data_IF_920037225580
#
_entry.id   IF_920037225580
#
_cell.length_a   1.000
_cell.length_b   1.000
_cell.length_c   1.000
_cell.angle_alpha   90.00
_cell.angle_beta   90.00
_cell.angle_gamma   90.00
#
_symmetry.space_group_name_H-M   'P 1'
#
loop_
_entity.id
_entity.type
_entity.pdbx_description
1 polymer ?
#
# COMPACT_ATOMS: atom_id res chain seq x y z
N UNK A 1 19.56 23.07 -48.09
CA UNK A 1 21.30 22.70 -47.57
C UNK A 1 20.91 23.98 -46.04
N UNK A 2 21.38 25.46 -46.78
CA UNK A 2 21.34 26.77 -45.88
C UNK A 2 19.90 26.77 -44.84
N UNK A 3 18.74 26.63 -45.12
CA UNK A 3 17.47 27.26 -44.58
C UNK A 3 17.42 25.78 -43.57
N UNK A 4 17.89 24.56 -43.99
CA UNK A 4 17.92 23.67 -42.99
C UNK A 4 19.01 24.09 -41.37
N UNK A 5 19.79 24.67 -42.11
CA UNK A 5 21.04 24.97 -40.84
C UNK A 5 20.80 26.48 -40.08
N UNK A 6 19.50 26.99 -40.25
CA UNK A 6 18.91 28.07 -39.79
C UNK A 6 17.79 27.25 -39.36
N UNK A 7 17.23 26.45 -39.37
CA UNK A 7 15.90 25.72 -38.98
C UNK A 7 15.98 25.43 -37.72
N UNK A 8 16.75 24.48 -37.58
CA UNK A 8 17.65 23.62 -36.39
C UNK A 8 17.65 24.38 -35.49
N UNK A 9 18.39 25.23 -35.24
CA UNK A 9 19.06 26.72 -34.17
C UNK A 9 17.50 27.34 -33.60
N UNK A 10 17.03 27.83 -35.11
CA UNK A 10 16.09 28.15 -34.45
C UNK A 10 14.48 27.93 -33.87
N UNK A 11 14.55 26.28 -34.37
CA UNK A 11 13.71 25.78 -33.43
C UNK A 11 14.01 25.00 -32.30
N UNK A 12 15.34 25.01 -31.78
CA UNK A 12 16.19 24.47 -30.67
C UNK A 12 15.71 26.09 -29.98
N UNK A 13 16.65 26.97 -30.24
CA UNK A 13 16.39 28.19 -29.38
C UNK A 13 14.65 28.45 -29.03
N UNK A 14 13.71 28.14 -30.26
CA UNK A 14 12.62 28.24 -29.75
C UNK A 14 11.77 27.66 -28.70
N UNK A 15 11.88 26.35 -28.74
CA UNK A 15 11.96 25.14 -27.83
C UNK A 15 12.59 25.60 -26.40
N UNK A 16 13.52 26.22 -26.37
CA UNK A 16 14.58 26.82 -24.98
C UNK A 16 13.84 28.18 -24.47
N UNK A 17 13.28 28.22 -24.92
CA UNK A 17 12.63 29.87 -25.09
C UNK A 17 11.48 29.87 -24.39
N UNK A 18 10.74 29.30 -24.95
CA UNK A 18 9.00 28.58 -24.59
C UNK A 18 9.12 28.00 -23.39
N UNK A 19 10.04 26.97 -23.34
CA UNK A 19 10.30 25.86 -22.19
C UNK A 19 10.81 26.22 -20.96
N UNK A 20 11.62 27.40 -21.15
CA UNK A 20 12.01 28.48 -19.95
C UNK A 20 10.89 29.63 -19.59
N UNK A 21 10.01 29.98 -20.53
CA UNK A 21 9.28 30.98 -20.15
C UNK A 21 7.92 29.93 -19.68
N UNK A 22 7.91 28.91 -20.17
CA UNK A 22 6.31 28.31 -19.57
C UNK A 22 7.21 27.95 -18.04
N UNK A 23 8.02 27.42 -17.96
CA UNK A 23 8.65 27.29 -16.61
C UNK A 23 8.61 28.01 -15.52
N UNK A 24 9.09 29.51 -15.91
CA UNK A 24 9.06 30.71 -15.02
C UNK A 24 7.49 31.25 -14.97
N UNK A 25 6.70 30.49 -15.62
CA UNK A 25 5.51 31.65 -15.81
C UNK A 25 4.15 30.38 -14.99
N UNK A 26 4.13 29.08 -15.09
CA UNK A 26 3.95 28.33 -14.74
C UNK A 26 3.71 27.96 -12.88
N UNK A 27 2.72 27.89 -12.14
CA UNK A 27 3.03 27.56 -10.82
C UNK A 27 3.20 25.94 -10.32
N UNK A 28 3.83 26.10 -8.97
CA UNK A 28 4.63 25.10 -8.62
C UNK A 28 3.77 24.10 -8.09
N UNK A 29 3.88 23.16 -8.37
CA UNK A 29 3.01 22.30 -7.34
C UNK A 29 3.32 21.09 -6.44
N UNK A 30 3.16 20.61 -5.33
CA UNK A 30 3.83 20.56 -4.08
C UNK A 30 3.18 19.07 -4.15
N UNK A 31 2.45 18.45 -4.60
CA UNK A 31 2.36 17.02 -4.95
C UNK A 31 1.75 16.57 -6.12
N UNK A 32 2.68 15.55 -6.62
CA UNK A 32 1.70 14.50 -7.69
C UNK A 32 0.89 13.38 -7.12
N UNK A 33 0.04 13.74 -7.75
CA UNK A 33 -1.67 12.95 -8.13
C UNK A 33 -1.05 11.48 -8.38
N UNK A 34 -0.18 11.53 -9.59
CA UNK A 34 0.13 10.02 -10.30
C UNK A 34 1.14 9.32 -9.54
N UNK A 35 2.49 10.20 -8.81
CA UNK A 35 3.50 9.61 -8.66
C UNK A 35 3.04 9.72 -7.34
N UNK A 36 2.08 9.91 -6.49
CA UNK A 36 1.78 9.51 -5.00
C UNK A 36 3.08 10.18 -4.20
N UNK A 37 3.53 11.24 -4.37
CA UNK A 37 4.54 12.08 -3.37
C UNK A 37 4.70 13.54 -3.67
N UNK A 38 5.12 13.95 -2.16
CA UNK A 38 5.82 15.53 -2.61
C UNK A 38 6.72 15.94 -3.91
N UNK A 39 6.42 16.93 -4.36
CA UNK A 39 7.71 17.47 -5.29
C UNK A 39 8.37 18.15 -5.01
N UNK A 40 9.36 18.87 -5.17
CA UNK A 40 10.41 19.42 -4.83
C UNK A 40 10.05 21.04 -4.93
N UNK A 41 9.23 21.47 -4.24
CA UNK A 41 9.61 23.33 -4.47
C UNK A 41 10.54 24.09 -3.95
N UNK A 42 10.56 25.37 -4.70
CA UNK A 42 11.73 26.20 -4.92
C UNK A 42 12.42 26.31 -3.29
N UNK A 43 12.56 25.76 -2.02
CA UNK A 43 12.43 25.92 -0.67
C UNK A 43 14.37 24.92 -1.11
N UNK A 44 15.34 25.78 -1.42
CA UNK A 44 16.70 24.59 -1.50
C UNK A 44 17.30 25.56 0.00
N UNK A 45 18.31 24.69 0.44
CA UNK A 45 19.21 24.89 1.46
C UNK A 45 20.19 26.32 1.10
N UNK A 46 20.38 26.58 1.85
CA UNK A 46 21.04 27.81 1.97
C UNK A 46 22.50 27.53 2.45
N UNK A 47 22.61 26.49 3.08
CA UNK A 47 24.02 26.23 4.00
C UNK A 47 25.06 25.57 2.64
N UNK A 48 26.27 26.08 3.29
CA UNK A 48 27.23 25.79 2.29
C UNK A 48 27.85 24.60 2.31
N UNK A 49 27.30 23.59 3.23
CA UNK A 49 27.72 22.36 3.69
C UNK A 49 26.92 21.24 2.70
N UNK A 50 26.05 22.42 2.24
CA UNK A 50 24.96 21.61 1.16
C UNK A 50 25.26 21.49 -0.24
N UNK A 51 25.78 22.93 -0.41
CA UNK A 51 26.59 23.09 -1.56
C UNK A 51 27.96 22.14 -1.88
N UNK A 52 28.67 21.85 -1.16
CA UNK A 52 29.80 20.82 -1.11
C UNK A 52 29.85 19.77 -1.37
N UNK A 53 28.22 19.51 -0.45
CA UNK A 53 28.30 17.57 -0.86
C UNK A 53 27.40 17.32 -1.84
N UNK A 54 26.93 18.54 -2.84
CA UNK A 54 26.41 18.24 -3.82
C UNK A 54 24.38 18.44 -3.83
N UNK A 55 24.33 18.39 -2.24
CA UNK A 55 22.94 18.13 -1.80
C UNK A 55 22.13 19.03 -2.55
N UNK A 56 22.54 20.25 -3.04
CA UNK A 56 21.48 21.71 -3.50
C UNK A 56 21.38 21.12 -5.12
N UNK A 57 22.52 20.51 -5.71
CA UNK A 57 22.96 20.33 -6.95
C UNK A 57 21.48 19.36 -6.96
N UNK A 58 21.06 18.00 -6.54
CA UNK A 58 20.35 17.22 -5.97
C UNK A 58 18.92 18.15 -6.20
N UNK A 59 18.76 18.69 -5.22
CA UNK A 59 17.44 19.52 -5.12
C UNK A 59 16.97 20.75 -5.98
N UNK A 60 18.02 20.57 -6.93
CA UNK A 60 18.05 22.58 -7.84
C UNK A 60 17.05 21.23 -9.32
N UNK A 61 18.01 19.81 -9.27
CA UNK A 61 17.70 18.95 -10.51
C UNK A 61 16.62 18.55 -10.46
N UNK A 62 15.87 17.85 -9.38
CA UNK A 62 14.60 17.36 -8.48
C UNK A 62 13.35 18.63 -9.18
N UNK A 63 13.96 20.23 -8.49
CA UNK A 63 13.06 21.10 -8.38
C UNK A 63 12.33 21.00 -9.99
N UNK A 64 13.88 21.68 -10.37
CA UNK A 64 13.39 21.33 -12.52
C UNK A 64 12.52 20.36 -13.18
N UNK A 65 13.01 19.34 -12.60
CA UNK A 65 12.38 17.68 -13.34
C UNK A 65 10.81 17.69 -12.64
N UNK A 66 10.53 18.48 -11.19
CA UNK A 66 9.63 18.04 -10.72
C UNK A 66 8.08 19.26 -11.34
N UNK A 67 8.89 20.59 -11.33
CA UNK A 67 8.09 21.83 -11.59
C UNK A 67 8.25 22.06 -13.18
N UNK A 68 8.47 20.96 -13.94
CA UNK A 68 8.75 21.10 -15.68
C UNK A 68 7.00 21.31 -15.97
N UNK A 69 6.73 22.18 -16.84
CA UNK A 69 5.69 22.54 -17.79
C UNK A 69 5.31 21.60 -18.33
N UNK A 70 3.65 21.12 -17.76
CA UNK A 70 3.36 20.04 -18.55
C UNK A 70 3.71 18.18 -18.03
N UNK A 71 4.58 18.59 -17.12
CA UNK A 71 5.09 17.17 -16.74
C UNK A 71 4.77 15.74 -17.05
N UNK A 72 3.23 15.77 -16.50
CA UNK A 72 2.04 14.41 -16.24
C UNK A 72 2.10 14.48 -18.04
N UNK A 73 1.60 15.31 -18.90
CA UNK A 73 1.84 15.02 -20.33
C UNK A 73 3.14 14.31 -20.77
N UNK A 74 4.20 14.99 -20.48
CA UNK A 74 5.53 14.34 -20.88
C UNK A 74 5.76 12.87 -20.98
N UNK A 75 5.65 12.68 -19.46
CA UNK A 75 5.67 11.54 -18.46
C UNK A 75 4.82 10.47 -18.94
N UNK A 76 3.62 10.32 -19.12
CA UNK A 76 2.72 10.22 -20.18
C UNK A 76 3.56 9.52 -21.51
N UNK A 77 3.87 10.39 -22.16
CA UNK A 77 4.31 10.51 -23.75
C UNK A 77 5.55 9.35 -23.37
N UNK A 78 6.25 9.68 -22.53
CA UNK A 78 7.59 8.75 -22.29
C UNK A 78 6.98 7.56 -21.70
N UNK A 79 6.22 7.03 -21.09
CA UNK A 79 5.82 5.58 -20.79
C UNK A 79 5.20 4.78 -22.43
N UNK A 80 4.63 5.89 -22.80
CA UNK A 80 3.95 5.40 -24.03
C UNK A 80 5.03 4.90 -25.59
N UNK A 81 5.96 5.82 -25.35
CA UNK A 81 7.60 5.37 -25.78
C UNK A 81 8.05 4.52 -25.58
N UNK A 82 8.39 4.09 -24.16
CA UNK A 82 9.17 3.06 -24.09
C UNK A 82 8.44 1.49 -24.32
N UNK A 83 6.57 1.44 -23.98
CA UNK A 83 6.10 0.93 -24.39
C UNK A 83 5.97 0.34 -26.02
N UNK A 84 6.02 1.29 -26.76
CA UNK A 84 6.20 1.31 -28.04
C UNK A 84 7.77 0.73 -29.25
N UNK A 85 8.04 1.17 -28.20
CA UNK A 85 9.76 0.68 -28.40
C UNK A 85 10.38 -0.77 -27.62
N UNK A 86 9.45 -1.38 -27.17
CA UNK A 86 9.44 -2.41 -26.72
C UNK A 86 10.91 -2.37 -25.73
N UNK A 87 10.81 -1.00 -24.78
CA UNK A 87 11.60 -1.42 -23.57
C UNK A 87 11.02 -2.63 -22.54
N UNK A 88 11.44 -3.19 -22.12
CA UNK A 88 10.97 -4.17 -21.05
C UNK A 88 10.77 -4.28 -19.79
N UNK A 89 11.46 -3.10 -18.87
CA UNK A 89 10.99 -2.72 -17.92
C UNK A 89 10.30 -0.97 -17.76
N UNK A 90 9.42 -0.70 -17.53
CA UNK A 90 8.71 0.41 -18.03
C UNK A 90 9.02 1.38 -16.80
N UNK A 91 9.66 2.49 -16.56
CA UNK A 91 9.76 3.48 -15.77
C UNK A 91 10.99 2.89 -14.39
N UNK A 92 11.80 1.90 -15.22
CA UNK A 92 12.46 0.91 -14.40
C UNK A 92 12.44 -0.05 -13.38
N UNK A 93 10.91 -0.38 -13.16
CA UNK A 93 9.86 -0.68 -12.16
C UNK A 93 9.13 -1.67 -12.46
N UNK A 94 8.22 -2.04 -13.71
CA UNK A 94 7.61 -2.82 -14.16
C UNK A 94 7.95 -3.35 -15.39
N UNK A 95 7.07 -5.10 -15.84
CA UNK A 95 7.37 -5.30 -16.84
C UNK A 95 5.05 -4.95 -16.85
N UNK A 96 4.70 -4.57 -17.98
CA UNK A 96 3.40 -4.68 -18.71
C UNK A 96 2.89 -5.13 -19.49
N UNK A 97 2.03 -6.45 -19.74
CA UNK A 97 1.18 -6.98 -20.43
C UNK A 97 0.36 -5.96 -20.68
N UNK A 98 0.54 -5.53 -22.39
CA UNK A 98 -0.85 -4.53 -22.81
C UNK A 98 -1.63 -5.43 -23.68
N UNK A 99 -1.75 -6.62 -23.53
CA UNK A 99 -2.97 -7.15 -24.07
C UNK A 99 -3.87 -8.19 -22.77
N UNK A 100 -3.34 -8.11 -22.07
CA UNK A 100 -4.19 -8.89 -20.43
C UNK A 100 -3.84 -7.42 -19.63
N UNK A 101 -3.40 -5.99 -19.57
CA UNK A 101 -3.66 -4.91 -18.30
C UNK A 101 -2.69 -5.57 -17.32
N UNK A 102 -2.18 -6.35 -17.23
CA UNK A 102 -1.54 -6.95 -15.71
C UNK A 102 0.10 -6.38 -15.68
N UNK A 103 0.25 -5.82 -14.72
CA UNK A 103 1.33 -4.76 -14.39
C UNK A 103 2.25 -5.73 -13.57
N UNK A 104 3.24 -6.28 -13.65
CA UNK A 104 4.13 -6.78 -12.61
C UNK A 104 5.45 -6.19 -11.78
N UNK A 105 5.85 -6.37 -10.82
CA UNK A 105 6.73 -5.50 -10.35
C UNK A 105 8.13 -6.03 -10.76
N UNK A 106 8.69 -5.34 -10.87
CA UNK A 106 10.43 -5.82 -11.09
C UNK A 106 10.89 -6.53 -9.97
N UNK A 107 11.90 -7.90 -10.71
CA UNK A 107 11.97 -8.69 -9.43
C UNK A 107 12.77 -7.58 -7.86
N UNK A 108 12.57 -8.36 -7.11
CA UNK A 108 13.55 -8.43 -6.11
C UNK A 108 14.56 -8.68 -5.58
N UNK A 109 15.65 -8.04 -5.70
CA UNK A 109 16.90 -8.55 -4.92
C UNK A 109 17.12 -9.37 -3.36
N UNK A 110 17.68 -9.96 -3.01
CA UNK A 110 18.25 -10.70 -2.08
C UNK A 110 18.44 -9.43 -0.73
N UNK A 111 17.64 -9.51 -0.12
CA UNK A 111 18.09 -8.89 1.38
C UNK A 111 18.85 -9.07 2.17
N UNK A 112 19.66 -8.23 2.84
CA UNK A 112 21.31 -8.20 3.23
C UNK A 112 20.74 -8.51 4.56
N UNK A 113 21.77 -10.05 5.39
CA UNK A 113 21.24 -10.31 6.51
C UNK A 113 21.18 -9.21 7.16
N UNK A 114 22.35 -7.89 7.22
CA UNK A 114 21.77 -6.89 8.28
C UNK A 114 20.44 -6.06 8.67
N UNK A 115 19.91 -5.96 7.50
CA UNK A 115 18.67 -5.81 7.31
C UNK A 115 17.56 -6.82 7.45
N UNK A 116 17.78 -7.56 7.60
CA UNK A 116 16.67 -8.97 8.67
C UNK A 116 17.39 -8.50 9.73
N UNK A 117 18.32 -8.49 10.05
CA UNK A 117 18.71 -8.65 11.54
C UNK A 117 18.20 -7.42 12.25
N UNK A 118 18.11 -6.34 11.86
CA UNK A 118 18.20 -5.07 12.34
C UNK A 118 16.42 -4.88 12.41
N UNK A 119 15.53 -5.73 11.36
CA UNK A 119 14.21 -5.98 11.46
C UNK A 119 13.89 -6.73 12.76
N UNK A 120 14.59 -7.83 13.01
CA UNK A 120 14.48 -8.26 14.17
C UNK A 120 14.46 -8.07 15.49
N UNK A 121 15.42 -7.49 15.46
CA UNK A 121 15.66 -6.90 16.82
C UNK A 121 14.86 -5.92 17.13
N UNK A 122 14.36 -4.71 16.12
CA UNK A 122 13.46 -3.80 16.38
C UNK A 122 12.47 -4.86 16.89
N UNK A 123 12.10 -6.12 16.07
CA UNK A 123 10.59 -6.72 16.66
C UNK A 123 10.74 -6.77 17.90
N UNK A 124 12.38 -7.30 17.91
CA UNK A 124 12.36 -8.04 20.03
C UNK A 124 11.94 -6.92 20.80
N UNK A 125 12.58 -5.86 20.35
CA UNK A 125 12.24 -4.88 21.81
C UNK A 125 11.12 -4.42 21.30
N UNK A 126 9.98 -4.27 20.72
CA UNK A 126 8.78 -4.04 20.64
C UNK A 126 8.14 -5.59 21.28
N UNK A 127 8.29 -6.67 21.13
CA UNK A 127 7.95 -8.01 21.89
C UNK A 127 8.47 -7.86 23.28
N UNK A 128 9.21 -7.49 24.31
CA UNK A 128 9.74 -7.19 25.27
C UNK A 128 9.25 -6.46 25.75
N UNK A 129 8.84 -5.06 24.84
CA UNK A 129 8.09 -3.80 25.75
C UNK A 129 6.98 -4.02 25.76
N UNK A 130 6.08 -4.52 24.93
CA UNK A 130 4.87 -5.12 25.05
C UNK A 130 4.45 -6.67 26.35
N UNK A 131 5.52 -6.80 26.09
CA UNK A 131 5.66 -8.58 27.63
C UNK A 131 5.67 -7.43 29.12
N UNK A 132 6.49 -6.61 29.03
CA UNK A 132 6.11 -5.91 30.46
C UNK A 132 4.77 -5.78 30.68
N UNK A 133 4.02 -5.53 29.72
CA UNK A 133 2.72 -4.89 30.34
C UNK A 133 1.51 -6.19 30.21
N UNK A 134 2.04 -7.34 30.14
CA UNK A 134 1.31 -8.28 29.76
C UNK A 134 0.65 -8.57 28.63
N UNK A 135 1.05 -7.85 27.22
CA UNK A 135 0.08 -7.79 26.23
C UNK A 135 1.10 -8.93 25.34
N UNK A 136 0.46 -9.94 25.04
CA UNK A 136 0.72 -11.20 24.21
C UNK A 136 0.80 -10.45 22.41
N UNK A 137 1.84 -10.62 21.51
CA UNK A 137 2.33 -10.27 20.31
C UNK A 137 2.50 -11.29 18.97
N UNK A 138 1.82 -10.83 18.07
CA UNK A 138 2.43 -12.12 16.86
C UNK A 138 2.78 -11.37 15.40
N UNK A 139 3.39 -11.49 14.85
CA UNK A 139 3.80 -11.09 13.37
C UNK A 139 3.45 -11.94 12.22
N UNK A 140 2.94 -11.74 11.42
CA UNK A 140 2.02 -11.94 10.10
C UNK A 140 2.54 -11.29 8.67
N UNK A 141 2.80 -12.07 7.97
CA UNK A 141 2.80 -11.54 6.69
C UNK A 141 1.80 -12.12 5.88
N UNK A 142 0.79 -10.75 4.96
CA UNK A 142 0.16 -11.28 3.81
C UNK A 142 1.10 -11.49 2.51
N UNK A 143 0.32 -12.21 1.65
CA UNK A 143 1.12 -12.66 0.31
C UNK A 143 0.92 -10.91 -0.42
N UNK A 144 2.20 -10.14 -1.00
CA UNK A 144 2.32 -9.48 -2.00
C UNK A 144 1.79 -9.59 -3.48
N UNK A 145 1.10 -8.74 -4.02
CA UNK A 145 1.38 -8.97 -5.47
C UNK A 145 2.83 -8.95 -6.28
N UNK A 146 3.03 -7.78 -5.41
CA UNK A 146 4.49 -8.39 -5.67
C UNK A 146 5.47 -9.47 -5.85
N UNK A 147 4.86 -10.21 -4.89
CA UNK A 147 5.75 -11.54 -4.52
C UNK A 147 5.22 -12.70 -5.33
N UNK A 148 4.07 -12.88 -5.30
CA UNK A 148 3.33 -13.84 -5.84
C UNK A 148 2.78 -13.85 -7.58
N UNK A 149 2.87 -12.74 -8.05
CA UNK A 149 2.41 -12.75 -9.24
C UNK A 149 3.36 -12.13 -10.07
N UNK A 150 4.44 -13.38 -10.68
CA UNK A 150 4.98 -12.93 -11.72
C UNK A 150 5.06 -13.15 -13.35
N UNK A 151 3.73 -13.67 -13.66
CA UNK A 151 3.52 -13.58 -14.92
C UNK A 151 2.23 -12.97 -15.27
N UNK A 152 1.76 -12.36 -16.22
CA UNK A 152 2.59 -12.55 -17.04
C UNK A 152 3.29 -11.19 -17.42
N UNK A 153 5.27 -12.06 -17.33
CA UNK A 153 6.38 -11.06 -17.58
C UNK A 153 7.15 -11.72 -18.94
N UNK A 154 8.00 -11.07 -19.13
CA UNK A 154 9.20 -11.72 -20.69
C UNK A 154 10.02 -13.41 -19.48
N UNK A 155 10.26 -13.88 -20.55
CA UNK A 155 10.79 -15.84 -19.76
C UNK A 155 12.83 -15.60 -19.39
N UNK A 156 12.93 -14.31 -19.63
CA UNK A 156 14.21 -13.97 -19.20
C UNK A 156 14.21 -12.97 -18.12
N UNK A 157 13.10 -12.50 -17.07
CA UNK A 157 13.13 -11.48 -15.97
C UNK A 157 13.80 -11.90 -14.73
N UNK A 158 14.75 -11.70 -14.18
CA UNK A 158 15.48 -12.55 -13.27
C UNK A 158 14.82 -13.24 -12.10
N UNK A 159 14.80 -14.27 -11.43
CA UNK A 159 14.37 -14.72 -10.08
C UNK A 159 13.73 -13.55 -9.05
N UNK A 160 12.72 -13.71 -8.58
CA UNK A 160 12.20 -12.68 -7.92
C UNK A 160 12.27 -13.50 -6.62
N UNK A 161 13.38 -12.83 -5.52
CA UNK A 161 13.68 -12.96 -4.28
C UNK A 161 12.68 -12.79 -2.98
N UNK A 162 11.60 -12.26 -3.60
CA UNK A 162 10.30 -12.11 -2.39
C UNK A 162 10.32 -13.70 -1.36
N UNK A 163 9.91 -14.87 -1.89
CA UNK A 163 9.38 -15.62 -1.23
C UNK A 163 10.45 -16.10 -0.62
N UNK A 164 11.59 -16.02 -0.87
CA UNK A 164 13.18 -16.37 -0.33
C UNK A 164 13.32 -15.69 0.87
N UNK A 165 13.18 -13.87 1.05
CA UNK A 165 13.21 -13.09 1.88
C UNK A 165 12.52 -12.88 2.71
N UNK A 166 10.94 -13.38 2.42
CA UNK A 166 10.01 -13.80 3.67
C UNK A 166 10.49 -14.96 4.31
N UNK A 167 10.71 -16.21 3.55
CA UNK A 167 10.67 -17.66 4.64
C UNK A 167 12.29 -16.80 5.08
N UNK A 168 13.62 -16.30 5.00
CA UNK A 168 14.45 -16.26 5.80
C UNK A 168 14.01 -15.44 6.84
N UNK A 169 13.17 -14.45 6.93
CA UNK A 169 12.95 -13.10 8.04
C UNK A 169 12.19 -14.63 8.74
N UNK A 170 10.99 -14.76 8.24
CA UNK A 170 10.24 -16.03 9.40
C UNK A 170 10.68 -16.67 10.32
N UNK A 171 11.97 -17.39 9.63
CA UNK A 171 12.88 -18.55 10.20
C UNK A 171 13.60 -17.57 11.34
N UNK A 172 14.23 -16.25 11.06
CA UNK A 172 14.90 -15.62 11.81
C UNK A 172 14.20 -15.33 13.47
N UNK A 173 12.96 -14.54 12.99
CA UNK A 173 11.57 -14.20 13.59
C UNK A 173 11.83 -15.60 14.66
N UNK A 174 11.48 -16.71 14.07
CA UNK A 174 11.00 -17.98 14.69
C UNK A 174 12.85 -18.20 16.07
N UNK A 175 13.82 -18.37 15.50
CA UNK A 175 14.68 -18.43 16.06
C UNK A 175 15.26 -17.47 17.41
N UNK A 176 14.59 -16.38 17.19
CA UNK A 176 14.14 -15.15 18.34
C UNK A 176 13.56 -15.09 18.85
N UNK A 177 12.81 -16.57 18.80
CA UNK A 177 11.33 -16.31 19.81
C UNK A 177 10.05 -15.32 19.89
N UNK A 178 9.94 -14.89 18.63
CA UNK A 178 8.84 -13.77 18.05
C UNK A 178 7.82 -14.54 17.52
N UNK A 179 6.75 -15.10 17.85
CA UNK A 179 5.83 -15.69 17.53
C UNK A 179 4.99 -14.92 16.34
N UNK A 180 5.11 -15.46 14.66
CA UNK A 180 4.79 -15.25 13.87
C UNK A 180 4.09 -16.41 12.43
N UNK A 181 3.76 -16.00 11.84
CA UNK A 181 2.90 -16.27 10.73
C UNK A 181 3.14 -16.07 9.15
N UNK A 182 2.97 -16.49 8.08
CA UNK A 182 3.11 -16.82 6.89
C UNK A 182 1.61 -16.77 6.51
N UNK A 183 1.12 -15.86 6.20
CA UNK A 183 -0.73 -15.77 6.10
C UNK A 183 -0.83 -16.62 4.69
N UNK A 184 0.14 -15.98 3.30
CA UNK A 184 0.32 -17.50 2.44
C UNK A 184 0.01 -18.79 2.83
N UNK A 185 0.54 -19.43 4.03
CA UNK A 185 0.78 -20.59 4.26
C UNK A 185 -0.85 -21.43 4.58
N UNK A 186 -1.22 -20.56 4.90
CA UNK A 186 -2.73 -20.97 5.61
C UNK A 186 -4.09 -20.38 4.10
N UNK A 187 -3.47 -19.97 3.46
CA UNK A 187 -4.99 -19.57 2.27
C UNK A 187 -4.56 -21.12 1.10
N UNK A 188 -5.55 -21.69 0.96
CA UNK A 188 -6.08 -23.12 0.86
C UNK A 188 -5.56 -23.25 -1.10
N UNK A 189 -4.49 -24.04 -0.82
CA UNK A 189 -3.58 -24.41 -2.30
C UNK A 189 -4.70 -24.67 -3.36
N UNK A 190 -6.11 -24.74 -3.38
CA UNK A 190 -6.95 -24.38 -4.64
C UNK A 190 -7.46 -23.19 -5.01
N UNK A 191 -6.62 -22.72 -4.19
CA UNK A 191 -7.21 -20.55 -4.69
C UNK A 191 -6.32 -20.80 -5.42
N UNK A 192 -5.99 -20.24 -6.95
CA UNK A 192 -5.53 -19.48 -7.78
C UNK A 192 -4.84 -18.09 -6.86
N UNK A 193 -3.55 -17.75 -6.87
CA UNK A 193 -3.58 -16.75 -6.21
C UNK A 193 -3.90 -15.27 -7.45
N UNK A 194 -3.57 -15.40 -8.64
CA UNK A 194 -3.58 -14.54 -9.40
C UNK A 194 -4.76 -14.49 -9.67
N UNK A 195 -5.97 -14.79 -9.48
CA UNK A 195 -7.29 -14.25 -9.19
C UNK A 195 -7.63 -13.23 -7.93
N UNK A 196 -6.50 -13.51 -7.23
CA UNK A 196 -6.53 -12.39 -5.71
C UNK A 196 -6.14 -10.93 -6.11
N UNK A 197 -5.46 -10.78 -7.06
CA UNK A 197 -5.46 -9.04 -7.21
C UNK A 197 -5.50 -8.36 -8.52
N UNK A 198 -6.02 -7.08 -8.59
CA UNK A 198 -5.86 -6.21 -9.34
C UNK A 198 -5.07 -6.72 -10.33
N UNK A 199 -5.38 -6.27 -11.91
CA UNK A 199 -3.92 -6.29 -12.63
C UNK A 199 -3.43 -5.12 -12.66
N UNK A 200 -3.65 -3.82 -12.21
CA UNK A 200 -2.93 -2.58 -11.76
C UNK A 200 -2.80 -1.77 -10.70
N UNK A 201 -3.13 -2.25 -9.71
CA UNK A 201 -2.80 -2.40 -8.43
C UNK A 201 -1.98 -2.91 -8.11
N UNK A 202 -1.13 -2.68 -7.09
CA UNK A 202 -0.18 -3.44 -6.07
C UNK A 202 -0.60 -4.21 -4.44
N UNK A 203 -2.44 -3.92 -4.64
CA UNK A 203 -3.30 -4.95 -3.29
C UNK A 203 -4.15 -6.05 -4.05
N UNK A 204 -4.35 -6.54 -3.53
CA UNK A 204 -5.43 -7.98 -3.35
C UNK A 204 -6.67 -7.11 -4.17
N UNK A 205 -7.51 -7.78 -4.86
CA UNK A 205 -9.49 -7.38 -5.06
C UNK A 205 -10.02 -7.97 -3.97
N UNK A 206 -11.35 -7.83 -4.04
CA UNK A 206 -11.71 -8.58 -2.70
C UNK A 206 -11.99 -9.71 -2.19
N UNK A 207 -11.58 -10.44 -3.82
CA UNK A 207 -11.99 -12.16 -3.27
C UNK A 207 -10.51 -12.34 -2.57
N UNK A 208 -9.51 -11.75 -2.70
CA UNK A 208 -8.16 -12.07 -2.48
C UNK A 208 -8.23 -11.16 -1.09
N UNK A 209 -8.74 -10.25 -0.73
CA UNK A 209 -8.99 -9.68 0.37
C UNK A 209 -10.12 -10.71 1.61
N UNK A 210 -10.66 -11.39 0.62
CA UNK A 210 -11.65 -12.39 1.53
C UNK A 210 -10.65 -13.35 1.89
N UNK A 211 -9.53 -13.81 0.95
CA UNK A 211 -8.93 -15.13 1.22
C UNK A 211 -8.20 -15.00 2.65
N UNK A 212 -7.54 -13.82 1.97
CA UNK A 212 -6.33 -13.24 3.07
C UNK A 212 -7.18 -13.07 4.46
N UNK A 213 -8.60 -12.42 4.73
CA UNK A 213 -9.53 -12.65 5.66
C UNK A 213 -9.39 -13.95 6.80
N UNK A 214 -9.87 -15.14 5.48
CA UNK A 214 -10.20 -16.45 6.27
C UNK A 214 -8.89 -17.06 6.87
N UNK A 215 -7.89 -16.56 6.03
CA UNK A 215 -6.19 -17.29 6.77
C UNK A 215 -5.96 -16.91 7.97
N UNK A 216 -6.49 -15.53 8.03
CA UNK A 216 -6.08 -14.50 9.10
C UNK A 216 -6.75 -14.83 10.53
N UNK A 217 -8.51 -15.01 10.16
CA UNK A 217 -8.90 -15.25 11.78
C UNK A 217 -8.93 -16.77 12.08
N UNK A 218 -8.31 -17.39 11.04
CA UNK A 218 -8.16 -18.91 11.42
C UNK A 218 -6.63 -18.25 12.47
N UNK A 219 -5.64 -17.63 11.57
CA UNK A 219 -4.39 -17.92 12.57
C UNK A 219 -4.53 -17.11 14.02
N UNK A 220 -5.84 -16.29 13.98
CA UNK A 220 -6.03 -15.30 15.30
C UNK A 220 -6.68 -16.61 15.83
N UNK A 221 -7.47 -17.22 15.59
CA UNK A 221 -8.36 -18.06 16.47
C UNK A 221 -6.98 -18.83 17.28
N UNK A 222 -6.15 -19.36 16.49
CA UNK A 222 -5.71 -20.78 17.17
C UNK A 222 -4.84 -19.83 18.54
N UNK A 223 -4.71 -18.07 18.30
CA UNK A 223 -3.12 -17.29 19.10
C UNK A 223 -4.82 -17.01 20.63
N UNK A 224 -5.38 -16.51 20.06
CA UNK A 224 -6.87 -16.07 21.10
C UNK A 224 -7.41 -17.66 21.95
N UNK A 225 -7.06 -18.58 21.35
CA UNK A 225 -7.74 -19.87 21.83
C UNK A 225 -9.27 -19.98 21.57
N UNK A 226 -9.88 -19.01 20.73
CA UNK A 226 -11.38 -19.26 20.52
C UNK A 226 -11.46 -19.74 19.11
N UNK A 227 -12.73 -20.30 18.81
CA UNK A 227 -13.00 -20.40 17.59
C UNK A 227 -14.49 -19.57 17.41
N UNK A 228 -14.06 -18.70 16.69
CA UNK A 228 -14.62 -17.86 15.80
C UNK A 228 -14.86 -18.20 13.98
N UNK A 229 -16.15 -18.29 13.96
CA UNK A 229 -16.27 -18.37 12.07
C UNK A 229 -16.44 -17.34 11.28
N UNK A 230 -15.76 -17.05 10.50
CA UNK A 230 -15.78 -16.23 9.52
C UNK A 230 -16.96 -15.76 8.69
N UNK A 231 -17.26 -14.62 8.41
CA UNK A 231 -18.33 -14.22 7.87
C UNK A 231 -18.37 -14.70 6.53
N UNK A 232 -19.31 -15.53 5.93
CA UNK A 232 -19.48 -16.01 4.53
C UNK A 232 -19.41 -15.17 3.44
N UNK A 233 -18.46 -15.51 2.16
CA UNK A 233 -18.93 -14.49 0.74
C UNK A 233 -20.22 -15.28 0.58
N UNK A 234 -20.96 -14.21 0.19
CA UNK A 234 -22.28 -14.49 -0.21
C UNK A 234 -22.29 -13.55 -1.55
N UNK A 235 -23.22 -14.33 -2.32
CA UNK A 235 -22.82 -13.87 -3.69
C UNK A 235 -23.95 -12.67 -4.19
N UNK A 236 -25.09 -12.44 -2.89
CA UNK A 236 -25.88 -11.98 -3.11
C UNK A 236 -25.69 -10.38 -2.12
N UNK A 237 -24.14 -10.53 -2.11
CA UNK A 237 -23.82 -8.82 -1.12
C UNK A 237 -22.52 -8.64 -2.18
N UNK A 238 -22.31 -9.00 -3.55
CA UNK A 238 -21.43 -8.61 -4.47
C UNK A 238 -22.10 -7.69 -4.95
N UNK A 239 -21.24 -6.66 -4.42
CA UNK A 239 -21.11 -5.41 -5.48
C UNK A 239 -20.60 -4.89 -5.94
N UNK A 240 -19.92 -4.14 -7.53
CA UNK A 240 -18.99 -3.67 -7.51
C UNK A 240 -19.08 -2.18 -8.56
N UNK A 241 -18.71 -1.23 -8.42
CA UNK A 241 -18.65 -0.08 -8.64
C UNK A 241 -18.17 0.38 -9.94
N UNK A 242 -19.37 1.05 -10.68
CA UNK A 242 -19.45 0.80 -12.23
C UNK A 242 -17.98 2.00 -13.01
N UNK A 243 -17.29 2.72 -11.75
CA UNK A 243 -16.32 3.45 -12.17
C UNK A 243 -15.07 2.95 -12.79
N UNK A 244 -14.20 4.19 -13.33
CA UNK A 244 -13.03 3.60 -14.21
C UNK A 244 -11.70 3.37 -12.65
N UNK A 245 -11.57 2.28 -12.46
CA UNK A 245 -10.13 2.07 -11.31
C UNK A 245 -8.90 2.48 -11.66
N UNK A 246 -8.10 3.57 -10.93
CA UNK A 246 -7.17 4.30 -10.89
C UNK A 246 -6.10 3.44 -9.64
N UNK A 247 -5.96 2.28 -10.21
CA UNK A 247 -4.87 1.60 -9.74
C UNK A 247 -3.78 2.54 -9.73
N UNK A 248 -2.56 1.88 -8.23
CA UNK A 248 -1.55 2.91 -8.15
C UNK A 248 -0.30 2.65 -9.09
N UNK A 249 -0.22 1.08 -9.25
CA UNK A 249 0.92 0.99 -10.24
C UNK A 249 0.35 1.66 -11.58
N UNK A 250 -0.79 1.82 -12.07
CA UNK A 250 -0.88 2.46 -13.63
C UNK A 250 -0.75 3.70 -13.06
N UNK A 251 -1.25 4.15 -12.05
CA UNK A 251 -1.39 6.25 -11.69
C UNK A 251 0.74 6.08 -12.17
N UNK A 252 1.42 5.59 -11.71
CA UNK A 252 2.84 5.68 -11.72
C UNK A 252 3.06 5.91 -13.60
N UNK A 253 2.40 4.60 -14.21
CA UNK A 253 2.22 4.78 -15.51
C UNK A 253 1.58 5.51 -16.40
N UNK A 254 0.98 6.93 -15.63
CA UNK A 254 -0.07 7.99 -16.10
C UNK A 254 -0.92 7.29 -16.94
N UNK A 255 -1.83 6.32 -16.48
CA UNK A 255 -3.10 5.55 -16.31
C UNK A 255 -3.08 4.88 -18.30
N UNK A 256 -1.65 4.85 -18.83
CA UNK A 256 -1.53 4.39 -20.23
C UNK A 256 -1.84 2.75 -20.21
N UNK A 257 -1.84 1.86 -19.10
CA UNK A 257 -2.72 0.64 -19.17
C UNK A 257 -4.10 0.49 -19.21
N UNK A 258 -4.03 -0.04 -20.35
CA UNK A 258 -5.44 -0.05 -20.22
C UNK A 258 -6.19 -2.17 -19.71
N UNK A 259 -7.78 -1.85 -19.00
CA UNK A 259 -7.59 -2.40 -18.05
C UNK A 259 -9.33 -2.55 -17.30
N UNK A 260 -9.61 -3.52 -16.88
CA UNK A 260 -11.10 -4.10 -16.30
C UNK A 260 -11.07 -4.21 -14.87
N UNK A 261 -10.14 -3.85 -14.49
CA UNK A 261 -10.31 -3.94 -12.90
C UNK A 261 -11.66 -3.08 -12.17
N UNK A 262 -11.89 -3.96 -11.37
CA UNK A 262 -13.30 -3.11 -10.76
C UNK A 262 -13.11 -3.03 -9.02
N UNK A 263 -13.32 -1.87 -8.66
CA UNK A 263 -13.97 -2.56 -6.71
C UNK A 263 -15.35 -2.84 -6.91
N UNK A 264 -14.84 -3.66 -5.94
CA UNK A 264 -16.13 -4.68 -5.54
C UNK A 264 -15.89 -5.31 -4.16
N UNK A 265 -17.12 -5.21 -3.58
CA UNK A 265 -17.70 -5.40 -2.23
C UNK A 265 -18.14 -6.63 -1.87
N UNK A 266 -17.84 -7.19 -0.81
CA UNK A 266 -18.53 -8.33 -0.54
C UNK A 266 -18.54 -8.29 1.28
N UNK A 267 -19.53 -7.43 1.58
CA UNK A 267 -19.75 -7.78 3.16
C UNK A 267 -21.38 -7.47 3.68
N UNK A 268 -22.02 -8.11 4.63
CA UNK A 268 -23.25 -8.14 4.85
C UNK A 268 -24.38 -6.74 5.09
N UNK A 269 -25.27 -6.47 4.66
CA UNK A 269 -25.93 -4.71 4.75
C UNK A 269 -25.82 -4.45 6.54
N UNK A 270 -25.80 -5.25 8.03
CA UNK A 270 -25.65 -5.29 9.15
C UNK A 270 -24.49 -4.40 9.06
N UNK A 271 -23.37 -4.38 9.00
CA UNK A 271 -21.97 -3.32 8.88
C UNK A 271 -22.19 -1.84 8.97
N UNK A 272 -23.38 -1.57 8.04
CA UNK A 272 -23.58 -0.36 7.73
C UNK A 272 -23.89 0.26 9.65
N UNK A 273 -24.22 -0.49 10.26
CA UNK A 273 -25.59 -0.23 11.33
C UNK A 273 -24.50 -0.84 12.59
N UNK A 274 -23.14 -1.72 12.79
CA UNK A 274 -22.94 -2.45 13.73
C UNK A 274 -22.08 -1.86 14.48
N UNK A 275 -21.22 -1.24 13.50
CA UNK A 275 -20.25 -0.19 14.24
C UNK A 275 -20.43 1.21 14.71
N UNK A 276 -19.90 1.52 16.46
CA UNK A 276 -19.37 2.84 16.94
C UNK A 276 -17.66 2.84 15.87
N UNK A 277 -17.09 3.81 15.13
CA UNK A 277 -16.27 4.22 14.71
C UNK A 277 -15.35 5.20 15.26
N UNK A 278 -14.52 4.87 15.82
CA UNK A 278 -13.38 6.19 16.16
C UNK A 278 -12.11 6.62 15.15
N UNK A 279 -11.98 7.56 14.96
CA UNK A 279 -10.59 8.14 14.70
C UNK A 279 -9.82 8.54 15.63
N UNK A 280 -9.12 7.73 16.28
CA UNK A 280 -7.94 7.66 17.56
C UNK A 280 -8.86 6.27 18.98
N UNK A 281 -8.80 6.40 19.86
CA UNK A 281 -9.67 5.78 21.15
C UNK A 281 -10.96 6.04 21.13
N UNK A 282 -11.40 4.38 22.03
CA UNK A 282 -12.84 4.68 22.10
C UNK A 282 -13.52 5.58 22.68
N UNK A 283 -14.58 6.78 22.69
CA UNK A 283 -14.92 7.81 22.96
C UNK A 283 -13.96 9.50 23.07
N UNK A 284 -12.82 8.74 22.43
CA UNK A 284 -12.07 10.23 21.86
C UNK A 284 -12.37 10.42 20.78
N UNK A 285 -12.94 12.06 20.95
CA UNK A 285 -12.97 12.89 19.36
C UNK A 285 -14.14 12.45 18.82
N UNK A 286 -14.77 12.73 17.29
CA UNK A 286 -16.18 12.41 16.97
C UNK A 286 -15.77 10.81 16.55
N UNK A 287 -16.96 10.73 16.77
CA UNK A 287 -17.39 8.69 15.75
C UNK A 287 -18.24 9.48 14.44
N UNK A 288 -17.72 7.97 13.82
CA UNK A 288 -17.46 7.76 12.58
C UNK A 288 -18.89 6.30 12.24
N UNK A 289 -19.79 6.57 11.04
CA UNK A 289 -20.45 5.68 10.50
C UNK A 289 -19.31 4.65 9.91
N UNK A 290 -20.29 3.41 9.40
CA UNK A 290 -19.52 2.38 8.38
C UNK A 290 -18.80 3.14 7.12
N UNK A 291 -20.10 4.57 6.53
CA UNK A 291 -20.11 4.81 5.27
C UNK A 291 -18.84 6.08 5.35
N UNK A 292 -18.44 6.64 6.37
CA UNK A 292 -17.10 7.77 6.72
C UNK A 292 -15.95 6.87 6.45
N UNK A 293 -15.87 5.87 6.32
CA UNK A 293 -14.42 5.02 6.42
C UNK A 293 -14.42 4.14 5.29
N UNK A 294 -15.47 3.35 4.68
CA UNK A 294 -15.61 2.17 3.94
C UNK A 294 -16.35 2.96 3.20
N UNK A 295 -16.03 2.29 1.64
CA UNK A 295 -16.75 2.07 0.49
C UNK A 295 -17.05 3.59 0.19
N UNK A 296 -16.13 4.64 0.77
CA UNK A 296 -16.99 6.07 0.78
C UNK A 296 -16.94 6.33 -1.51
N UNK A 297 -16.45 5.67 -2.05
CA UNK A 297 -16.54 5.44 -3.46
C UNK A 297 -18.42 5.48 -3.75
N UNK A 298 -18.67 4.95 -3.13
CA UNK A 298 -20.38 4.19 -3.64
C UNK A 298 -21.29 5.21 -3.95
N UNK A 299 -20.54 6.88 -2.95
CA UNK A 299 -21.50 8.16 -3.41
C UNK A 299 -20.77 8.91 -4.80
N UNK A 300 -19.53 8.22 -5.56
CA UNK A 300 -18.91 9.30 -6.57
C UNK A 300 -19.51 9.60 -7.89
N UNK A 301 -19.76 10.18 -8.48
CA UNK A 301 -20.02 10.40 -9.76
C UNK A 301 -19.16 9.16 -10.54
N UNK A 302 -20.33 8.07 -11.35
CA UNK A 302 -19.67 7.28 -11.98
C UNK A 302 -18.34 7.64 -12.91
N UNK A 303 -18.66 8.44 -13.32
CA UNK A 303 -17.33 9.10 -14.79
C UNK A 303 -15.78 9.28 -13.53
N UNK A 304 -15.79 9.40 -12.41
CA UNK A 304 -14.90 9.69 -11.89
C UNK A 304 -14.13 8.52 -11.37
N UNK A 305 -12.69 8.54 -11.62
CA UNK A 305 -11.70 7.83 -10.87
C UNK A 305 -12.09 7.27 -9.97
N UNK A 306 -12.06 5.99 -9.83
CA UNK A 306 -11.76 5.43 -8.12
C UNK A 306 -10.40 4.65 -7.85
N UNK A 307 -10.09 4.81 -6.53
CA UNK A 307 -8.53 4.20 -5.92
C UNK A 307 -8.94 3.31 -5.03
N UNK A 308 -7.99 2.35 -4.41
CA UNK A 308 -7.98 1.38 -3.71
C UNK A 308 -8.32 1.82 -2.24
N UNK A 309 -7.84 3.45 -2.18
CA UNK A 309 -8.68 4.16 -0.39
C UNK A 309 -9.56 4.36 -0.51
N UNK A 310 -9.96 5.28 -2.15
CA UNK A 310 -11.57 5.36 -1.92
C UNK A 310 -12.26 4.76 -1.66
N UNK A 311 -11.84 3.66 -2.78
CA UNK A 311 -12.52 2.35 -2.49
C UNK A 311 -13.36 1.28 -1.38
N UNK A 312 -12.09 1.51 -1.15
CA UNK A 312 -12.27 0.67 0.61
C UNK A 312 -12.23 1.32 1.76
N UNK A 313 -11.01 2.31 2.46
CA UNK A 313 -11.08 3.15 3.18
C UNK A 313 -9.44 3.49 3.16
N UNK A 314 -8.92 4.68 3.50
CA UNK A 314 -7.99 5.27 3.95
C UNK A 314 -6.71 4.64 4.54
N UNK A 315 -5.68 5.18 4.74
CA UNK A 315 -4.79 5.00 6.20
C UNK A 315 -5.25 5.56 6.73
N UNK A 316 -5.27 5.42 8.04
CA UNK A 316 -4.89 6.81 9.41
C UNK A 316 -4.24 6.11 10.59
N UNK A 317 -3.81 6.80 10.72
CA UNK A 317 -3.30 6.87 12.12
C UNK A 317 -3.72 5.32 13.54
N UNK A 318 -5.16 5.72 13.63
CA UNK A 318 -5.77 5.22 14.95
C UNK A 318 -7.38 5.22 14.01
N UNK A 319 -7.75 3.68 14.11
CA UNK A 319 -9.16 4.01 14.04
C UNK A 319 -9.84 3.06 14.96
N UNK A 320 -10.19 2.82 16.31
CA UNK A 320 -10.95 2.17 16.97
C UNK A 320 -12.90 1.79 16.87
N UNK A 321 -12.57 0.85 16.46
CA UNK A 321 -14.63 -0.30 16.15
C UNK A 321 -14.97 -0.66 17.35
N UNK A 322 -15.96 0.03 18.00
CA UNK A 322 -16.57 -0.60 19.01
C UNK A 322 -17.98 -1.31 18.41
N UNK A 323 -18.32 -2.69 18.86
CA UNK A 323 -19.19 -3.78 18.30
C UNK A 323 -19.48 -4.47 19.50
N UNK A 324 -20.98 -4.13 19.49
CA UNK A 324 -22.09 -4.35 20.56
C UNK A 324 -22.18 -6.21 20.09
N UNK A 325 -22.23 -6.53 18.68
CA UNK A 325 -22.72 -8.03 18.08
C UNK A 325 -21.73 -8.75 17.96
N UNK A 326 -20.83 -9.16 18.80
CA UNK A 326 -19.23 -9.35 19.03
C UNK A 326 -19.30 -10.87 19.30
N UNK A 327 -18.70 -11.99 18.18
CA UNK A 327 -18.31 -12.91 18.66
C UNK A 327 -17.88 -13.10 19.94
N UNK A 328 -16.41 -12.85 19.94
CA UNK A 328 -15.24 -12.71 21.70
C UNK A 328 -15.52 -11.23 22.10
N UNK A 329 -15.19 -11.17 23.17
CA UNK A 329 -15.46 -9.96 24.26
C UNK A 329 -14.10 -9.25 24.24
N UNK A 330 -13.08 -9.56 23.79
CA UNK A 330 -11.56 -9.61 23.73
C UNK A 330 -11.46 -7.84 22.95
N UNK A 331 -10.53 -7.60 23.65
CA UNK A 331 -9.79 -6.27 22.64
C UNK A 331 -8.51 -6.32 21.85
N UNK A 332 -8.58 -6.79 20.32
CA UNK A 332 -7.69 -6.83 19.42
C UNK A 332 -7.04 -5.46 19.10
N UNK A 333 -5.57 -5.20 19.38
CA UNK A 333 -5.45 -4.58 17.87
C UNK A 333 -4.52 -4.97 16.71
N UNK A 334 -4.57 -4.34 15.72
CA UNK A 334 -3.58 -4.56 14.02
C UNK A 334 -3.43 -3.52 13.96
N UNK A 335 -2.03 -3.85 14.33
CA UNK A 335 -1.06 -3.00 13.36
C UNK A 335 -0.72 -3.56 11.79
N UNK A 336 -1.00 -2.56 10.94
CA UNK A 336 -1.28 -2.68 9.35
C UNK A 336 -0.62 -1.71 8.79
N UNK A 337 -0.51 -2.30 7.32
CA UNK A 337 -0.81 -1.49 6.28
C UNK A 337 -1.76 -1.48 5.72
N UNK A 338 -1.77 -0.95 4.00
CA UNK A 338 -3.10 -1.07 3.60
C UNK A 338 -3.85 -2.03 2.76
N UNK A 339 -3.03 -3.47 2.92
CA UNK A 339 -3.75 -4.46 2.64
C UNK A 339 -5.07 -4.63 3.53
N UNK A 340 -4.98 -4.48 4.85
CA UNK A 340 -5.86 -4.47 5.47
C UNK A 340 -7.19 -4.21 5.58
N UNK A 341 -7.20 -3.09 4.57
CA UNK A 341 -8.07 -1.69 4.39
C UNK A 341 -9.45 -2.33 3.70
N UNK A 342 -9.21 -2.83 3.14
CA UNK A 342 -10.40 -4.09 2.60
C UNK A 342 -11.33 -5.08 3.40
N UNK A 343 -10.69 -5.35 4.82
CA UNK A 343 -11.01 -6.47 5.46
C UNK A 343 -10.97 -5.79 7.11
N UNK A 344 -11.07 -4.67 7.09
CA UNK A 344 -10.96 -3.97 8.81
C UNK A 344 -11.95 -4.56 9.23
N UNK A 345 -13.40 -4.20 8.46
CA UNK A 345 -14.74 -4.32 8.78
C UNK A 345 -14.96 -6.20 9.14
N UNK A 346 -14.48 -6.83 8.34
CA UNK A 346 -14.57 -8.04 8.35
C UNK A 346 -14.02 -8.51 9.48
N UNK A 347 -12.96 -8.05 10.27
CA UNK A 347 -12.22 -8.85 11.36
C UNK A 347 -12.69 -7.89 12.73
N UNK A 348 -13.32 -6.30 12.40
CA UNK A 348 -13.77 -5.91 13.94
C UNK A 348 -15.31 -6.54 13.68
N UNK A 349 -16.01 -7.41 12.75
CA UNK A 349 -17.08 -7.54 13.61
C UNK A 349 -17.50 -9.17 14.24
N UNK A 350 -15.87 -9.46 14.78
CA UNK A 350 -16.01 -10.52 15.63
C UNK A 350 -15.60 -9.94 16.82
N UNK A 351 -14.93 -9.08 17.57
CA UNK A 351 -14.64 -8.45 18.91
C UNK A 351 -15.10 -7.52 18.97
N UNK A 352 -15.36 -7.54 20.17
CA UNK A 352 -15.87 -6.45 21.02
C UNK A 352 -15.19 -5.06 20.70
N UNK A 353 -14.10 -4.98 20.90
CA UNK A 353 -13.22 -3.71 20.31
C UNK A 353 -12.15 -4.33 19.44
N UNK A 354 -11.76 -3.88 18.41
CA UNK A 354 -10.67 -3.82 17.90
C UNK A 354 -10.12 -2.35 17.16
N UNK A 355 -8.63 -1.99 17.30
CA UNK A 355 -7.93 -1.06 17.30
C UNK A 355 -6.84 -1.24 16.19
N UNK A 356 -7.44 -0.68 14.95
CA UNK A 356 -6.50 -0.22 13.75
C UNK A 356 -5.39 0.47 13.96
N UNK A 357 -4.24 0.32 13.86
CA UNK A 357 -2.79 1.15 13.84
C UNK A 357 -2.45 1.12 12.97
N UNK A 358 -1.58 2.60 12.07
CA UNK A 358 -1.04 2.35 10.43
C UNK A 358 -0.21 3.49 11.31
N UNK A 359 1.50 2.65 11.35
CA UNK A 359 2.13 3.45 12.49
C UNK A 359 3.20 4.73 11.45
N UNK A 360 2.93 4.44 10.11
CA UNK A 360 3.48 5.33 9.03
C UNK A 360 2.60 6.88 9.46
N UNK A 361 1.38 6.69 10.10
CA UNK A 361 1.06 8.16 10.37
C UNK A 361 1.12 8.44 11.84
N UNK A 362 1.13 7.32 12.37
CA UNK A 362 1.46 7.74 14.31
C UNK A 362 2.97 8.08 14.68
N UNK A 363 2.43 8.61 15.83
CA UNK A 363 3.61 9.83 15.93
C UNK A 363 3.92 9.33 17.62
N UNK A 364 4.91 8.76 18.26
CA UNK A 364 5.66 8.62 19.84
C UNK A 364 6.21 7.18 19.34
N UNK A 365 6.30 6.79 20.33
CA UNK A 365 7.09 5.18 20.50
C UNK A 365 5.36 4.05 20.36
N UNK A 366 5.82 2.93 19.23
CA UNK A 366 4.72 2.12 19.70
C UNK A 366 4.67 1.45 20.25
N UNK A 367 5.35 1.42 21.50
CA UNK A 367 5.21 0.09 22.80
C UNK A 367 3.86 0.80 23.83
N UNK A 368 4.46 2.26 24.35
CA UNK A 368 3.79 3.28 25.03
C UNK A 368 2.23 3.12 23.73
N UNK A 369 2.09 3.51 23.07
CA UNK A 369 0.64 3.88 22.28
C UNK A 369 0.07 2.39 22.59
N UNK A 370 0.31 1.33 22.49
CA UNK A 370 -0.02 0.37 22.37
C UNK A 370 -0.64 -0.37 23.36
N UNK A 371 0.36 -0.48 24.38
CA UNK A 371 0.15 -0.37 26.16
C UNK A 371 -0.72 0.10 26.78
N UNK A 372 -0.72 1.61 26.09
CA UNK A 372 -2.32 2.53 26.29
C UNK A 372 -3.36 2.40 26.11
N UNK A 373 -3.49 1.26 24.90
CA UNK A 373 -4.91 0.95 24.77
C UNK A 373 -5.38 -0.57 25.15
N UNK A 374 -4.46 -1.08 26.36
CA UNK A 374 -4.61 -2.27 27.33
C UNK A 374 -5.63 -3.50 25.98
N UNK A 375 -4.95 -3.95 25.37
CA UNK A 375 -5.52 -5.08 24.29
C UNK A 375 -5.22 -6.05 25.42
N UNK A 376 -6.24 -7.31 24.64
CA UNK A 376 -5.68 -9.10 24.99
C UNK A 376 -5.01 -9.56 23.96
N UNK A 377 -4.31 -8.87 22.81
CA UNK A 377 -3.53 -9.00 21.86
C UNK A 377 -3.32 -8.13 21.06
N UNK A 378 -1.94 -8.19 20.30
CA UNK A 378 -1.36 -7.73 18.99
C UNK A 378 -1.01 -8.46 17.87
N UNK A 379 -1.78 -7.86 17.21
CA UNK A 379 -1.72 -8.58 15.78
C UNK A 379 -0.76 -7.43 14.55
N UNK A 380 0.45 -7.65 13.88
CA UNK A 380 1.38 -6.92 13.63
C UNK A 380 1.01 -7.60 12.08
N UNK A 381 0.50 -7.39 11.01
CA UNK A 381 -0.13 -7.70 9.95
C UNK A 381 0.76 -6.81 8.61
N UNK A 382 1.40 -7.01 7.86
CA UNK A 382 1.91 -6.08 6.93
C UNK A 382 2.18 -7.30 5.49
N UNK A 383 2.19 -6.63 4.40
CA UNK A 383 2.79 -7.46 3.22
C UNK A 383 4.18 -7.95 3.07
N UNK A 384 4.69 -8.98 3.07
CA UNK A 384 5.61 -9.79 2.73
C UNK A 384 7.15 -8.84 2.05
N UNK A 385 6.57 -8.37 1.56
CA UNK A 385 7.71 -7.05 0.70
C UNK A 385 7.98 -5.70 1.72
N UNK A 386 7.64 -5.26 2.76
CA UNK A 386 7.34 -4.32 3.71
C UNK A 386 8.62 -4.65 4.73
N UNK A 387 9.55 -4.55 4.56
CA UNK A 387 10.79 -4.67 5.93
C UNK A 387 11.51 -3.63 6.11
N UNK A 388 10.68 -2.42 6.16
CA UNK A 388 10.75 -0.89 6.45
C UNK A 388 10.40 -0.36 7.62
N UNK A 389 9.01 -0.85 8.28
CA UNK A 389 7.90 -0.62 8.76
C UNK A 389 8.81 0.12 10.29
N UNK A 390 9.42 -0.80 10.61
CA UNK A 390 10.26 -0.30 11.89
C UNK A 390 11.79 0.88 12.26
N UNK A 391 11.77 1.06 10.96
CA UNK A 391 12.91 2.28 10.62
C UNK A 391 12.69 3.56 10.55
N UNK A 392 10.83 3.71 11.07
CA UNK A 392 10.06 5.26 11.27
C UNK A 392 10.22 5.45 12.53
N UNK A 393 10.52 4.82 13.49
CA UNK A 393 10.43 5.29 15.14
C UNK A 393 11.66 5.58 15.66
#
# INVERSE_FOLDING_TARGET
MKILNLLLPTAFLAVLVIGLTLFFTTEDREVSEMENRELQTANFSTNVQDIISGKLTKEVESYISDQFAFRDDWMKSFVKFQSATGKTVIKDQYYVDARTGWIVSKAADLVPEEELDAFVENFKNIQEGLSAHDIPMAFFTFPAKATYIRKPSPSFVPEDMGIKNNARLHEKLTANGIDNTKIMDAIPKAVDVHDMYFKTDHHWNMFGAYQGYLALMKTINERIGEKIEPIPFEEKNMSCLPNDFSGSWNKVLYLTVANDDQICYNYPESFENQFSVYMGKVGEGKEYTFNDIYAGAKNMDKNEFVSYATGYSLDYAMLSFLNEDYDSDKHIVIVKDSYMNAIQFHVASHFKQTTILDLRYSKGDPVNMIAELDPDYVFFAYNDRNFNVVEQY
#
